data_IF_703673525002
#
_entry.id   IF_703673525002
#
_cell.length_a   1.000
_cell.length_b   1.000
_cell.length_c   1.000
_cell.angle_alpha   90.00
_cell.angle_beta   90.00
_cell.angle_gamma   90.00
#
_symmetry.space_group_name_H-M   'P 1'
#
loop_
_entity.id
_entity.type
_entity.pdbx_description
1 polymer ?
#
# COMPACT_ATOMS: atom_id res chain seq x y z
N UNK A 1 -20.50 -1.75 -36.94
CA UNK A 1 -19.19 -3.03 -37.06
C UNK A 1 -19.72 -3.92 -36.25
N UNK A 2 -19.55 -4.89 -36.73
CA UNK A 2 -20.14 -6.56 -36.68
C UNK A 2 -19.11 -6.50 -35.64
N UNK A 3 -19.53 -7.03 -34.56
CA UNK A 3 -19.27 -7.13 -32.85
C UNK A 3 -17.94 -8.57 -33.38
N UNK A 4 -16.43 -8.09 -33.10
CA UNK A 4 -15.68 -9.30 -33.23
C UNK A 4 -15.97 -10.30 -32.58
N UNK A 5 -15.93 -11.53 -32.80
CA UNK A 5 -16.11 -12.68 -32.10
C UNK A 5 -15.07 -12.87 -30.71
N UNK A 6 -14.07 -12.55 -30.49
CA UNK A 6 -13.21 -11.95 -29.70
C UNK A 6 -13.91 -11.68 -28.38
N UNK A 7 -14.76 -10.65 -28.54
CA UNK A 7 -15.72 -9.74 -27.08
C UNK A 7 -16.29 -11.19 -26.71
N UNK A 8 -17.03 -12.17 -27.25
CA UNK A 8 -17.72 -13.20 -26.66
C UNK A 8 -16.78 -14.22 -25.71
N UNK A 9 -15.16 -14.02 -26.29
CA UNK A 9 -14.39 -15.23 -25.56
C UNK A 9 -13.67 -14.59 -24.45
N UNK A 10 -14.05 -13.18 -24.04
CA UNK A 10 -13.79 -12.93 -22.20
C UNK A 10 -14.22 -13.52 -20.87
N UNK A 11 -13.51 -13.79 -20.21
CA UNK A 11 -14.29 -14.40 -19.32
C UNK A 11 -15.19 -13.17 -17.89
N UNK A 12 -16.14 -14.11 -18.06
CA UNK A 12 -16.99 -13.53 -17.07
C UNK A 12 -16.37 -12.43 -15.79
N UNK A 13 -15.13 -12.64 -15.12
CA UNK A 13 -14.98 -12.48 -14.28
C UNK A 13 -14.26 -10.73 -14.55
N UNK A 14 -13.98 -11.02 -15.57
CA UNK A 14 -13.21 -9.43 -16.16
C UNK A 14 -14.33 -8.32 -16.92
N UNK A 15 -15.48 -8.75 -16.71
CA UNK A 15 -16.56 -8.48 -17.68
C UNK A 15 -17.02 -9.24 -18.76
N UNK A 16 -16.63 -9.82 -19.29
CA UNK A 16 -17.53 -10.97 -20.63
C UNK A 16 -17.54 -10.53 -21.64
N UNK A 17 -18.75 -10.49 -22.50
CA UNK A 17 -19.05 -9.40 -23.52
C UNK A 17 -19.36 -8.53 -23.25
N UNK A 18 -18.92 -7.51 -22.15
CA UNK A 18 -18.80 -6.39 -21.50
C UNK A 18 -17.73 -5.71 -21.68
N UNK A 19 -16.94 -6.55 -21.69
CA UNK A 19 -14.98 -5.75 -21.28
C UNK A 19 -14.65 -4.93 -22.57
N UNK A 20 -14.31 -3.42 -21.50
CA UNK A 20 -13.69 -2.57 -22.74
C UNK A 20 -15.12 -1.74 -22.83
N UNK A 21 -16.58 -1.94 -22.81
CA UNK A 21 -17.88 -1.39 -23.07
C UNK A 21 -18.23 -0.25 -22.16
N UNK A 22 -17.51 -0.59 -20.63
CA UNK A 22 -17.78 0.04 -19.36
C UNK A 22 -17.15 1.59 -19.61
N UNK A 23 -18.26 2.58 -19.47
CA UNK A 23 -18.12 4.08 -19.40
C UNK A 23 -17.22 4.11 -18.20
N UNK A 24 -17.40 3.67 -17.24
CA UNK A 24 -16.44 4.10 -15.68
C UNK A 24 -14.79 3.87 -16.24
N UNK A 25 -14.57 5.14 -15.90
CA UNK A 25 -13.10 5.52 -15.73
C UNK A 25 -12.50 5.52 -14.86
N UNK A 26 -11.28 4.57 -14.36
CA UNK A 26 -10.63 4.49 -13.37
C UNK A 26 -10.43 5.25 -12.43
N UNK A 27 -10.34 5.82 -11.15
CA UNK A 27 -10.16 7.13 -10.48
C UNK A 27 -8.43 7.40 -10.34
N UNK A 28 -7.18 6.66 -11.01
CA UNK A 28 -6.04 7.19 -11.11
C UNK A 28 -6.18 7.98 -12.75
N UNK A 29 -6.96 6.98 -13.57
CA UNK A 29 -7.00 7.82 -15.11
C UNK A 29 -7.71 8.78 -14.75
N UNK A 30 -8.73 8.87 -14.47
CA UNK A 30 -9.28 10.28 -14.45
C UNK A 30 -8.19 11.52 -13.59
N UNK A 31 -7.40 11.05 -12.65
CA UNK A 31 -6.25 11.72 -12.11
C UNK A 31 -5.42 12.25 -13.00
N UNK A 32 -5.00 11.34 -13.68
CA UNK A 32 -4.11 11.72 -15.09
C UNK A 32 -4.73 12.36 -16.09
N UNK A 33 -6.05 12.99 -16.39
CA UNK A 33 -6.24 13.46 -17.49
C UNK A 33 -6.54 15.02 -16.64
N UNK A 34 -7.09 15.13 -15.31
CA UNK A 34 -6.99 16.19 -14.91
C UNK A 34 -5.83 17.26 -14.68
N UNK A 35 -4.70 15.79 -14.40
CA UNK A 35 -3.14 16.62 -14.35
C UNK A 35 -2.86 17.36 -15.99
N UNK A 36 -3.53 16.66 -17.31
CA UNK A 36 -2.90 16.98 -18.53
C UNK A 36 -3.80 18.22 -18.54
N UNK A 37 -5.20 18.32 -18.32
CA UNK A 37 -5.70 19.56 -18.78
C UNK A 37 -5.60 20.46 -17.89
N UNK A 38 -5.16 20.86 -16.49
CA UNK A 38 -4.82 21.69 -16.07
C UNK A 38 -3.49 22.07 -16.21
N UNK A 39 -2.39 21.33 -16.77
CA UNK A 39 -1.24 21.61 -17.10
C UNK A 39 -1.59 22.49 -19.23
N UNK A 40 -2.32 21.78 -19.54
CA UNK A 40 -2.56 22.29 -21.10
C UNK A 40 -3.46 23.92 -20.76
N UNK A 41 -4.19 23.78 -19.56
CA UNK A 41 -4.96 25.79 -19.15
C UNK A 41 -3.58 26.34 -18.58
N UNK A 42 -2.70 26.16 -17.97
CA UNK A 42 -1.51 26.38 -17.67
C UNK A 42 -0.05 26.05 -18.05
N UNK A 43 -0.24 27.17 -19.48
CA UNK A 43 1.60 26.58 -19.68
C UNK A 43 2.50 27.19 -19.09
N UNK A 44 3.49 26.97 -18.39
CA UNK A 44 4.72 26.51 -17.56
C UNK A 44 4.31 26.25 -16.22
N UNK A 45 2.95 26.22 -15.98
CA UNK A 45 2.99 26.22 -14.36
C UNK A 45 3.25 24.57 -14.19
N UNK A 46 3.93 24.47 -12.78
CA UNK A 46 4.00 22.81 -12.10
C UNK A 46 3.48 22.29 -11.06
N UNK A 47 2.52 21.13 -11.63
CA UNK A 47 1.73 20.46 -10.69
C UNK A 47 2.60 19.90 -9.33
N UNK A 48 2.00 20.12 -8.11
CA UNK A 48 1.90 19.20 -6.94
C UNK A 48 1.86 18.30 -6.72
N UNK A 49 2.37 17.21 -6.96
CA UNK A 49 1.79 15.75 -7.25
C UNK A 49 1.76 15.16 -5.70
N UNK A 50 1.09 15.03 -4.81
CA UNK A 50 0.91 14.69 -3.36
C UNK A 50 -0.49 13.34 -3.71
N UNK A 51 -0.48 12.75 -5.00
CA UNK A 51 -1.07 11.52 -5.39
C UNK A 51 -0.31 10.31 -5.24
N UNK A 52 1.13 10.75 -5.54
CA UNK A 52 1.96 9.13 -5.62
C UNK A 52 1.91 8.43 -4.50
N UNK A 53 1.99 7.31 -4.85
CA UNK A 53 2.04 6.08 -3.85
C UNK A 53 3.28 5.63 -3.82
N UNK A 54 4.07 5.66 -4.36
CA UNK A 54 5.89 5.34 -4.11
C UNK A 54 6.65 6.89 -3.78
N UNK A 55 8.09 6.16 -3.14
CA UNK A 55 8.88 6.85 -3.00
C UNK A 55 9.62 7.98 -4.33
N UNK A 56 9.95 8.98 -3.81
CA UNK A 56 10.48 9.93 -5.30
C UNK A 56 11.58 9.73 -5.25
N UNK A 57 12.64 9.08 -4.60
CA UNK A 57 13.83 9.65 -4.99
C UNK A 57 14.25 7.30 -4.74
N UNK A 58 15.19 7.29 -5.99
CA UNK A 58 15.87 5.84 -6.39
C UNK A 58 16.24 5.02 -4.73
N UNK A 59 16.82 3.57 -5.20
CA UNK A 59 17.81 3.28 -4.34
C UNK A 59 18.97 3.96 -4.04
N UNK A 60 19.32 3.73 -2.43
CA UNK A 60 20.63 4.16 -2.28
C UNK A 60 21.79 3.82 -3.03
N UNK A 61 23.09 4.83 -3.20
CA UNK A 61 24.11 4.47 -4.25
C UNK A 61 24.83 3.00 -3.88
N UNK A 62 24.92 2.74 -2.36
CA UNK A 62 25.48 1.90 -1.77
C UNK A 62 24.80 0.32 -2.57
N UNK A 63 23.00 0.61 -3.31
CA UNK A 63 22.40 -0.81 -2.95
C UNK A 63 22.56 -0.88 -4.46
N UNK A 64 22.83 0.25 -5.04
CA UNK A 64 22.98 0.68 -6.63
C UNK A 64 24.29 -0.54 -6.99
N UNK A 65 25.57 0.05 -6.01
CA UNK A 65 26.77 -0.50 -6.36
C UNK A 65 26.38 -2.34 -6.11
N UNK A 66 25.65 -2.86 -5.03
CA UNK A 66 25.46 -4.15 -4.91
C UNK A 66 25.06 -4.36 -5.98
N UNK A 67 23.70 -4.09 -6.79
CA UNK A 67 23.40 -5.12 -7.55
C UNK A 67 24.50 -4.95 -9.32
N UNK A 68 24.92 -3.94 -9.20
CA UNK A 68 25.90 -3.69 -10.37
C UNK A 68 26.43 -5.12 -10.23
N UNK A 69 27.14 -5.02 -9.05
CA UNK A 69 28.24 -6.16 -8.38
C UNK A 69 27.66 -7.20 -8.44
N UNK A 70 26.38 -7.78 -8.10
CA UNK A 70 25.46 -9.27 -8.32
C UNK A 70 25.77 -9.17 -9.62
N UNK A 71 25.34 -8.46 -10.52
CA UNK A 71 24.64 -8.65 -11.74
C UNK A 71 26.22 -8.98 -12.96
N UNK A 72 27.41 -8.42 -12.36
CA UNK A 72 28.58 -8.92 -13.35
C UNK A 72 28.69 -10.78 -12.88
N UNK A 73 28.56 -11.15 -11.64
CA UNK A 73 28.29 -12.52 -11.78
C UNK A 73 27.77 -13.57 -12.61
N UNK A 74 28.48 -14.38 -13.43
CA UNK A 74 27.78 -15.46 -14.23
C UNK A 74 26.76 -16.35 -13.33
N UNK A 75 27.01 -16.68 -11.90
CA UNK A 75 25.99 -18.14 -11.34
C UNK A 75 24.59 -17.14 -11.37
N UNK A 76 25.01 -15.48 -10.95
CA UNK A 76 23.66 -14.72 -11.17
C UNK A 76 22.59 -14.91 -12.11
N UNK A 77 22.81 -15.74 -13.34
CA UNK A 77 22.41 -15.79 -14.46
C UNK A 77 20.86 -16.77 -14.47
N UNK A 78 20.54 -17.67 -13.72
CA UNK A 78 20.16 -18.42 -13.86
C UNK A 78 18.21 -18.32 -13.23
N UNK A 79 17.56 -19.02 -13.59
CA UNK A 79 16.08 -19.10 -12.48
C UNK A 79 16.79 -19.44 -10.91
N UNK A 80 16.00 -18.26 -10.91
CA UNK A 80 15.93 -18.33 -8.97
C UNK A 80 14.61 -18.90 -8.07
N UNK A 81 13.76 -19.12 -8.94
CA UNK A 81 12.45 -20.21 -8.91
C UNK A 81 11.72 -19.58 -6.79
N UNK A 82 11.73 -19.97 -6.13
CA UNK A 82 11.35 -19.74 -4.77
C UNK A 82 12.51 -18.61 -4.10
N UNK A 83 13.42 -18.08 -4.61
CA UNK A 83 14.38 -17.30 -3.66
C UNK A 83 15.47 -18.12 -3.14
N UNK A 84 16.63 -17.29 -3.50
CA UNK A 84 17.78 -18.02 -3.15
C UNK A 84 17.83 -17.47 -1.15
N UNK A 85 18.79 -18.48 -1.05
CA UNK A 85 19.07 -18.98 0.62
C UNK A 85 19.52 -17.27 1.09
N UNK A 86 20.25 -16.55 0.61
CA UNK A 86 20.80 -15.64 1.06
C UNK A 86 19.49 -14.19 1.57
N UNK A 87 18.52 -14.34 0.67
CA UNK A 87 17.69 -13.64 0.62
C UNK A 87 16.66 -13.91 1.72
N UNK A 88 16.72 -15.21 1.76
CA UNK A 88 15.96 -15.85 2.92
C UNK A 88 15.98 -15.56 4.22
N UNK A 89 17.61 -15.60 4.51
CA UNK A 89 18.12 -15.71 5.69
C UNK A 89 18.65 -14.47 5.99
N UNK A 90 18.34 -13.13 5.30
CA UNK A 90 18.75 -12.30 5.81
C UNK A 90 17.69 -11.50 5.83
N UNK A 91 16.15 -11.75 5.08
CA UNK A 91 15.07 -11.39 5.82
C UNK A 91 14.95 -11.85 7.25
N UNK A 92 15.02 -13.05 7.40
CA UNK A 92 14.82 -13.91 8.65
C UNK A 92 15.43 -12.83 10.36
N UNK A 93 16.48 -12.58 9.99
CA UNK A 93 17.67 -11.92 10.46
C UNK A 93 17.08 -10.36 10.66
N UNK A 94 16.51 -9.89 9.29
CA UNK A 94 16.01 -8.30 9.49
C UNK A 94 15.02 -8.21 10.29
N UNK A 95 13.52 -9.46 9.87
CA UNK A 95 12.97 -9.54 10.74
C UNK A 95 12.98 -9.52 12.30
N UNK A 96 13.88 -10.07 12.78
CA UNK A 96 14.30 -10.38 14.47
C UNK A 96 14.75 -9.03 14.66
N UNK A 97 15.77 -8.72 13.71
CA UNK A 97 16.18 -7.04 14.21
C UNK A 97 15.38 -5.78 14.44
N UNK A 98 14.60 -5.87 13.41
CA UNK A 98 13.82 -4.50 13.58
C UNK A 98 12.69 -4.99 14.40
N UNK A 99 11.76 -6.08 13.90
CA UNK A 99 10.54 -5.99 14.63
C UNK A 99 10.26 -7.07 15.81
N UNK A 100 11.38 -7.85 16.59
CA UNK A 100 11.30 -8.39 17.24
C UNK A 100 10.79 -10.07 17.05
N UNK A 101 10.97 -10.36 15.49
CA UNK A 101 9.78 -11.48 15.14
C UNK A 101 11.38 -12.55 15.50
N UNK A 102 11.33 -13.56 16.48
CA UNK A 102 11.99 -14.25 16.80
C UNK A 102 11.64 -15.98 16.11
N UNK A 103 12.84 -16.51 15.43
CA UNK A 103 12.28 -18.15 15.23
C UNK A 103 11.79 -18.80 14.07
N UNK A 104 11.95 -17.61 12.81
CA UNK A 104 11.42 -17.55 11.68
C UNK A 104 12.63 -18.69 11.58
N UNK A 105 12.52 -20.04 10.60
CA UNK A 105 13.03 -20.65 9.64
C UNK A 105 13.24 -19.89 8.63
N UNK A 106 14.66 -19.55 7.97
CA UNK A 106 14.57 -19.02 6.71
C UNK A 106 14.35 -20.08 5.46
N UNK A 107 14.22 -21.27 5.48
CA UNK A 107 14.71 -22.40 4.62
C UNK A 107 12.42 -22.70 4.55
N UNK A 108 12.02 -23.05 5.40
CA UNK A 108 10.73 -23.16 5.39
C UNK A 108 9.19 -22.09 5.52
N UNK A 109 10.23 -21.20 6.49
CA UNK A 109 9.36 -20.42 6.58
C UNK A 109 9.46 -18.54 6.06
N UNK A 110 10.20 -18.50 5.15
CA UNK A 110 10.68 -17.64 4.53
C UNK A 110 10.27 -17.83 2.70
N UNK A 111 10.01 -17.21 1.89
CA UNK A 111 9.49 -17.12 0.32
C UNK A 111 9.98 -15.62 -0.55
N UNK A 112 10.82 -15.98 -1.48
CA UNK A 112 10.55 -14.72 -2.10
C UNK A 112 9.43 -14.38 -2.83
N UNK A 113 9.42 -13.22 -3.06
CA UNK A 113 7.89 -12.44 -3.98
C UNK A 113 8.58 -11.47 -5.05
N UNK A 114 7.78 -11.61 -6.08
CA UNK A 114 7.72 -10.09 -6.91
C UNK A 114 7.59 -9.16 -6.28
N UNK A 115 7.32 -8.45 -5.15
CA UNK A 115 6.96 -7.42 -4.65
C UNK A 115 5.33 -7.89 -3.63
N UNK A 116 4.99 -7.23 -2.61
CA UNK A 116 4.16 -7.82 -2.09
C UNK A 116 2.70 -8.00 -2.87
N UNK A 117 2.63 -7.58 -3.81
CA UNK A 117 1.22 -7.36 -4.88
C UNK A 117 1.19 -8.55 -5.17
N UNK A 118 2.60 -8.90 -6.03
CA UNK A 118 2.73 -10.07 -6.40
C UNK A 118 1.87 -10.95 -5.56
N UNK A 119 2.30 -11.44 -4.43
CA UNK A 119 1.64 -12.23 -3.19
C UNK A 119 0.24 -12.23 -3.33
N UNK A 120 -0.12 -10.95 -3.06
CA UNK A 120 -1.32 -10.67 -2.77
C UNK A 120 -2.32 -10.71 -4.09
N UNK A 121 -2.17 -11.42 -5.07
CA UNK A 121 -2.93 -11.62 -6.39
C UNK A 121 -2.61 -13.33 -6.46
N UNK A 122 -1.11 -14.03 -5.99
CA UNK A 122 -1.21 -15.51 -5.96
C UNK A 122 -2.05 -16.13 -4.73
N UNK A 123 -1.95 -15.59 -3.66
CA UNK A 123 -2.33 -16.31 -2.28
C UNK A 123 -3.55 -16.89 -2.70
N UNK A 124 -4.81 -15.96 -3.30
CA UNK A 124 -6.03 -15.94 -3.11
C UNK A 124 -6.21 -17.55 -4.12
N UNK A 125 -5.27 -18.01 -5.17
CA UNK A 125 -5.38 -19.46 -5.49
C UNK A 125 -5.13 -20.47 -4.79
N UNK A 126 -4.35 -20.38 -3.66
CA UNK A 126 -4.10 -21.39 -2.39
C UNK A 126 -5.34 -21.57 -1.25
N UNK A 127 -5.95 -20.33 -1.25
CA UNK A 127 -6.78 -20.35 -0.81
C UNK A 127 -8.47 -20.23 -0.23
N UNK A 128 -8.89 -19.78 -1.39
CA UNK A 128 -10.39 -19.50 -1.56
C UNK A 128 -10.54 -20.41 -2.93
N UNK A 129 -11.75 -21.25 -2.72
CA UNK A 129 -13.20 -21.89 -3.36
C UNK A 129 -14.20 -20.68 -3.33
N UNK A 130 -15.20 -20.85 -4.38
CA UNK A 130 -16.22 -20.43 -4.66
C UNK A 130 -16.83 -20.80 -3.64
N UNK A 131 -17.60 -19.11 -3.16
CA UNK A 131 -18.40 -18.89 -2.22
C UNK A 131 -18.06 -18.57 -0.90
N UNK A 132 -16.37 -18.98 -0.86
CA UNK A 132 -15.72 -18.54 0.27
C UNK A 132 -15.70 -16.56 0.54
N UNK A 133 -15.89 -16.14 2.01
CA UNK A 133 -15.76 -15.00 2.18
C UNK A 133 -13.79 -14.83 2.64
N UNK A 134 -13.36 -13.47 2.04
CA UNK A 134 -12.76 -12.86 2.78
C UNK A 134 -13.10 -11.37 3.21
N UNK A 135 -12.51 -11.09 4.49
CA UNK A 135 -12.54 -9.89 5.32
C UNK A 135 -11.48 -9.32 4.83
N UNK A 136 -12.13 -8.07 4.26
CA UNK A 136 -11.11 -7.18 3.85
C UNK A 136 -11.67 -5.40 4.63
N UNK A 137 -10.24 -5.26 4.85
CA UNK A 137 -10.35 -3.33 5.43
C UNK A 137 -10.65 -2.26 4.15
N UNK A 138 -11.82 -1.67 4.59
CA UNK A 138 -11.73 -0.78 3.70
C UNK A 138 -12.19 0.43 4.61
N UNK A 139 -11.56 1.85 3.79
CA UNK A 139 -10.61 1.88 2.95
C UNK A 139 -9.44 1.08 2.75
N UNK A 140 -9.31 0.46 1.56
CA UNK A 140 -7.90 -0.41 1.59
C UNK A 140 -7.21 -0.64 0.42
N UNK A 141 -6.32 -1.65 0.24
CA UNK A 141 -5.49 -1.82 -1.07
C UNK A 141 -6.11 -3.24 -1.73
N UNK A 142 -6.86 -2.96 -3.21
CA UNK A 142 -8.01 -4.25 -3.24
C UNK A 142 -7.75 -5.23 -4.06
N UNK A 143 -6.08 -5.35 -4.13
CA UNK A 143 -5.72 -6.60 -4.92
C UNK A 143 -6.10 -8.06 -4.17
N UNK A 144 -5.95 -8.31 -2.88
CA UNK A 144 -6.63 -9.70 -2.88
C UNK A 144 -7.94 -9.89 -2.89
N UNK A 145 -8.90 -8.80 -2.84
CA UNK A 145 -9.97 -9.07 -2.79
C UNK A 145 -10.60 -9.12 -4.15
N UNK A 146 -9.28 -8.90 -5.30
CA UNK A 146 -9.80 -8.59 -6.32
C UNK A 146 -9.52 -10.01 -7.18
N UNK A 147 -8.63 -10.24 -7.10
CA UNK A 147 -7.93 -11.97 -7.42
C UNK A 147 -9.07 -13.20 -6.39
N UNK A 148 -9.50 -12.89 -4.96
CA UNK A 148 -10.14 -13.38 -4.66
C UNK A 148 -11.72 -13.65 -5.63
N UNK A 149 -12.30 -12.49 -5.71
CA UNK A 149 -13.21 -12.63 -7.12
C UNK A 149 -13.33 -13.90 -7.79
N UNK A 150 -11.90 -13.36 -8.56
CA UNK A 150 -11.93 -14.15 -9.67
C UNK A 150 -11.95 -15.56 -9.48
N UNK A 151 -11.61 -16.09 -8.44
CA UNK A 151 -11.67 -17.66 -7.70
C UNK A 151 -13.37 -17.92 -7.58
N UNK A 152 -13.69 -17.23 -7.51
CA UNK A 152 -15.34 -17.28 -7.16
C UNK A 152 -15.43 -16.57 -5.49
N UNK A 153 -14.29 -16.22 -4.82
CA UNK A 153 -14.65 -15.65 -3.65
C UNK A 153 -15.80 -14.75 -3.62
N UNK A 154 -16.13 -14.08 -1.83
CA UNK A 154 -16.80 -13.07 -1.66
C UNK A 154 -15.82 -12.57 -0.97
N UNK A 155 -16.21 -10.85 -1.39
CA UNK A 155 -15.35 -9.64 0.00
C UNK A 155 -16.66 -9.67 1.02
N UNK A 156 -16.34 -9.53 2.49
CA UNK A 156 -16.56 -8.78 2.99
C UNK A 156 -15.87 -7.73 3.70
N UNK A 157 -16.62 -6.85 3.79
CA UNK A 157 -15.76 -5.15 3.81
C UNK A 157 -15.84 -4.76 5.16
N UNK A 158 -14.78 -4.47 6.04
CA UNK A 158 -14.43 -3.65 7.73
C UNK A 158 -14.42 -2.37 7.35
N UNK A 159 -15.18 -1.81 7.37
CA UNK A 159 -14.97 -0.23 7.73
C UNK A 159 -13.71 0.54 8.56
N UNK A 160 -13.04 1.16 7.92
CA UNK A 160 -11.93 1.58 8.86
C UNK A 160 -12.42 3.35 8.94
N UNK A 161 -12.91 4.10 10.00
CA UNK A 161 -13.20 4.93 10.56
C UNK A 161 -12.17 6.14 11.39
N UNK A 162 -12.71 7.20 11.71
CA UNK A 162 -12.13 7.87 12.64
C UNK A 162 -12.88 7.54 13.75
N UNK A 163 -13.63 7.10 14.18
CA UNK A 163 -14.49 6.31 15.77
C UNK A 163 -14.29 5.02 16.05
N UNK A 164 -13.50 4.30 15.15
CA UNK A 164 -12.63 3.05 15.65
C UNK A 164 -11.51 3.16 15.10
N UNK A 165 -10.79 4.37 15.50
CA UNK A 165 -9.47 4.40 15.11
C UNK A 165 -8.66 4.06 13.72
N UNK A 166 -9.32 3.73 12.76
CA UNK A 166 -8.94 2.72 11.78
C UNK A 166 -8.03 1.59 12.06
N UNK A 167 -9.04 1.19 13.16
CA UNK A 167 -8.89 -0.33 13.55
C UNK A 167 -10.15 -1.31 12.79
N UNK A 168 -10.34 -2.31 12.44
CA UNK A 168 -11.64 -3.02 11.84
C UNK A 168 -12.09 -3.72 13.19
N UNK A 169 -13.59 -3.76 13.23
CA UNK A 169 -14.62 -3.73 13.88
C UNK A 169 -14.59 -5.36 13.98
N UNK A 170 -13.75 -6.65 14.71
CA UNK A 170 -13.99 -7.66 14.06
C UNK A 170 -15.23 -8.39 15.18
N UNK A 171 -15.96 -7.69 16.14
CA UNK A 171 -17.11 -8.27 16.38
C UNK A 171 -18.37 -7.93 15.91
N UNK A 172 -18.24 -7.34 14.87
CA UNK A 172 -19.19 -6.42 13.97
C UNK A 172 -20.24 -7.70 12.77
N UNK A 173 -19.03 -9.03 12.28
CA UNK A 173 -18.62 -9.37 11.23
C UNK A 173 -20.13 -10.45 11.44
N UNK A 174 -21.05 -10.67 10.38
CA UNK A 174 -21.78 -11.06 10.55
C UNK A 174 -21.90 -12.87 10.53
N UNK A 175 -22.44 -13.38 11.30
CA UNK A 175 -22.51 -15.13 11.90
C UNK A 175 -22.12 -15.62 10.68
N UNK A 176 -22.75 -15.74 9.70
CA UNK A 176 -23.13 -16.24 8.22
C UNK A 176 -21.95 -15.85 7.69
N UNK A 177 -21.38 -15.00 7.68
CA UNK A 177 -20.09 -14.49 6.82
C UNK A 177 -18.98 -15.29 7.62
N UNK A 178 -18.59 -14.96 8.82
CA UNK A 178 -17.46 -16.10 9.57
C UNK A 178 -18.15 -17.46 9.27
N UNK A 179 -18.86 -18.58 9.16
CA UNK A 179 -19.12 -19.70 8.99
C UNK A 179 -18.26 -19.95 7.47
N UNK A 180 -18.21 -19.25 6.44
CA UNK A 180 -17.86 -18.95 5.46
C UNK A 180 -16.28 -18.47 5.10
N UNK A 181 -15.74 -17.80 6.30
CA UNK A 181 -14.85 -16.88 6.16
C UNK A 181 -13.33 -17.41 6.10
N UNK A 182 -12.39 -17.16 5.10
CA UNK A 182 -11.19 -18.44 4.99
C UNK A 182 -10.00 -17.06 5.59
N UNK A 183 -10.17 -15.70 5.09
CA UNK A 183 -9.07 -14.82 4.83
C UNK A 183 -9.08 -13.76 5.77
N UNK A 184 -8.53 -13.21 6.76
CA UNK A 184 -8.80 -11.51 6.92
C UNK A 184 -7.58 -10.75 6.50
N UNK A 185 -7.52 -9.94 6.17
CA UNK A 185 -6.23 -8.83 4.90
C UNK A 185 -6.37 -7.83 6.12
N UNK A 186 -5.43 -7.31 6.53
CA UNK A 186 -5.19 -6.37 7.18
C UNK A 186 -3.72 -5.44 6.38
N UNK A 187 -3.40 -4.61 6.58
CA UNK A 187 -2.53 -3.67 6.16
C UNK A 187 -1.87 -2.41 7.22
N UNK A 188 -0.98 -2.89 7.62
CA UNK A 188 -0.29 -1.31 8.90
C UNK A 188 0.95 -1.23 8.83
N UNK A 189 1.19 0.13 8.91
CA UNK A 189 0.89 0.79 8.27
C UNK A 189 -0.31 1.15 7.71
N UNK A 190 -1.40 1.75 7.33
CA UNK A 190 -2.57 1.54 7.03
C UNK A 190 -2.16 2.39 4.99
N UNK A 191 -2.41 1.67 3.97
CA UNK A 191 -3.05 2.69 2.79
C UNK A 191 -4.23 2.61 2.76
N UNK A 192 -5.12 3.47 2.47
CA UNK A 192 -4.83 5.03 2.88
C UNK A 192 -4.10 6.25 3.90
N UNK A 193 -4.84 5.38 4.91
CA UNK A 193 -5.30 6.06 6.64
C UNK A 193 -3.96 6.37 6.40
N UNK A 194 -2.89 5.84 6.70
CA UNK A 194 -1.47 5.93 7.43
C UNK A 194 -1.74 5.84 8.96
N UNK A 195 -2.81 5.10 9.40
CA UNK A 195 -2.79 4.53 10.74
C UNK A 195 -1.97 3.36 11.07
N UNK A 196 -1.18 2.90 12.13
CA UNK A 196 -0.53 2.10 12.43
C UNK A 196 -1.35 0.77 13.57
N UNK A 197 -1.31 -0.34 13.47
CA UNK A 197 -1.44 -1.01 14.31
C UNK A 197 -1.33 -0.86 15.88
N UNK A 198 -1.44 -1.75 17.11
CA UNK A 198 -1.00 -1.53 18.12
C UNK A 198 -1.01 -2.87 18.62
N UNK A 199 0.42 -3.30 20.16
CA UNK A 199 -0.24 -4.96 19.73
C UNK A 199 -1.23 -5.47 20.78
N UNK A 200 -1.94 -4.81 21.33
CA UNK A 200 -3.23 -5.02 21.36
C UNK A 200 -4.48 -5.57 20.22
N UNK A 201 -4.27 -4.43 19.52
CA UNK A 201 -4.87 -5.28 18.22
C UNK A 201 -4.66 -6.70 17.61
N UNK A 202 -3.03 -6.83 17.32
CA UNK A 202 -2.52 -8.03 17.03
C UNK A 202 -3.00 -8.91 17.87
N UNK A 203 -2.82 -9.10 19.07
CA UNK A 203 -3.05 -9.82 20.01
C UNK A 203 -4.82 -10.15 19.72
N UNK A 204 -5.61 -9.57 19.79
CA UNK A 204 -6.96 -9.51 19.70
C UNK A 204 -7.25 -10.08 17.95
N UNK A 205 -6.55 -9.95 17.11
CA UNK A 205 -6.48 -10.67 15.46
C UNK A 205 -6.06 -12.07 15.85
N UNK A 206 -5.17 -12.63 16.53
CA UNK A 206 -4.75 -13.84 16.66
C UNK A 206 -5.80 -14.55 17.15
N UNK A 207 -6.22 -14.10 18.28
CA UNK A 207 -7.27 -15.38 19.26
C UNK A 207 -9.18 -15.09 18.69
N UNK A 208 -8.68 -14.09 17.78
CA UNK A 208 -10.30 -14.24 16.75
C UNK A 208 -9.85 -14.90 15.54
N UNK A 209 -8.79 -14.92 14.83
CA UNK A 209 -8.15 -15.86 13.48
C UNK A 209 -8.31 -16.71 14.47
N UNK A 210 -7.67 -17.97 15.79
CA UNK A 210 -7.62 -18.89 16.08
C UNK A 210 -9.18 -19.59 16.52
N UNK A 211 -10.21 -18.49 17.06
CA UNK A 211 -11.17 -18.93 17.44
C UNK A 211 -12.52 -19.10 15.64
N UNK A 212 -11.82 -18.48 14.96
CA UNK A 212 -12.65 -18.60 13.61
C UNK A 212 -12.32 -19.22 12.91
N UNK A 213 -11.28 -19.82 12.83
CA UNK A 213 -10.19 -20.87 11.94
C UNK A 213 -9.70 -20.16 10.40
N UNK A 214 -9.45 -18.62 10.87
CA UNK A 214 -9.52 -17.98 9.62
C UNK A 214 -7.87 -17.47 9.24
N UNK A 215 -7.67 -17.76 8.50
CA UNK A 215 -5.73 -17.31 7.99
C UNK A 215 -5.96 -15.64 8.16
N UNK A 216 -4.79 -14.77 8.60
CA UNK A 216 -4.43 -13.84 9.05
C UNK A 216 -3.29 -13.38 8.00
N UNK A 217 -3.48 -12.81 6.52
CA UNK A 217 -2.40 -12.00 5.74
C UNK A 217 -2.38 -10.34 6.33
N UNK A 218 -1.01 -9.93 6.71
CA UNK A 218 -0.91 -8.93 7.32
C UNK A 218 0.18 -8.39 6.18
N UNK A 219 -0.93 -7.21 5.13
CA UNK A 219 0.22 -6.48 4.08
C UNK A 219 1.16 -5.13 4.98
N UNK A 220 2.25 -5.78 5.03
CA UNK A 220 3.38 -5.24 5.93
C UNK A 220 4.35 -4.01 4.98
N UNK A 221 3.83 -3.82 4.10
CA UNK A 221 4.53 -3.39 2.75
C UNK A 221 4.72 -1.91 3.52
N UNK A 222 4.47 -1.49 4.51
CA UNK A 222 4.90 0.03 4.80
C UNK A 222 5.48 -0.38 6.29
N UNK A 223 5.72 -1.56 7.05
CA UNK A 223 5.57 -2.02 8.07
C UNK A 223 7.16 -0.68 8.84
N UNK A 224 8.13 -0.92 7.94
CA UNK A 224 9.03 -0.50 8.47
C UNK A 224 9.59 1.42 8.16
N UNK A 225 8.17 2.12 7.34
CA UNK A 225 8.13 3.41 7.59
C UNK A 225 7.19 3.79 8.89
N UNK A 226 7.98 3.89 9.69
CA UNK A 226 7.79 4.58 11.38
C UNK A 226 8.07 5.63 11.86
N UNK A 227 7.51 6.42 12.18
CA UNK A 227 8.02 8.00 12.85
C UNK A 227 8.82 8.12 13.86
N UNK A 228 7.87 7.12 14.97
CA UNK A 228 8.12 6.83 16.33
C UNK A 228 8.31 5.38 16.66
N UNK A 229 9.02 5.15 17.84
CA UNK A 229 9.29 3.91 18.16
C UNK A 229 10.16 2.69 17.17
N UNK A 230 9.34 1.54 17.28
CA UNK A 230 10.10 0.50 16.41
C UNK A 230 9.00 0.52 15.58
N UNK A 231 9.44 -0.86 14.07
CA UNK A 231 8.39 -1.24 13.47
C UNK A 231 7.86 -2.34 14.15
N UNK A 232 6.33 -2.45 13.83
CA UNK A 232 6.05 -3.22 14.65
C UNK A 232 5.21 -4.61 13.34
N UNK A 233 5.67 -5.82 13.79
CA UNK A 233 5.20 -7.09 12.78
C UNK A 233 3.56 -7.60 13.87
N UNK A 234 3.39 -7.93 13.03
CA UNK A 234 1.69 -9.43 13.41
C UNK A 234 2.75 -10.46 14.01
N UNK A 235 3.67 -11.03 13.46
CA UNK A 235 4.22 -12.39 13.60
C UNK A 235 5.25 -11.83 14.91
N UNK A 236 5.43 -11.05 15.52
CA UNK A 236 6.14 -11.45 16.59
C UNK A 236 5.35 -10.83 17.98
N UNK A 237 3.64 -11.06 17.22
CA UNK A 237 2.79 -11.42 18.51
C UNK A 237 2.36 -12.94 18.70
N UNK A 238 2.40 -12.98 19.99
CA UNK A 238 2.40 -14.79 20.28
C UNK A 238 1.38 -15.30 19.55
N UNK A 239 1.63 -16.53 18.98
CA UNK A 239 0.73 -17.47 18.40
C UNK A 239 0.01 -16.56 16.68
N UNK A 240 0.72 -15.71 16.63
CA UNK A 240 0.09 -15.36 15.27
C UNK A 240 1.34 -15.57 14.12
N UNK A 241 1.83 -16.67 14.19
CA UNK A 241 2.43 -17.64 13.56
C UNK A 241 1.97 -19.07 12.74
N UNK A 242 1.23 -19.14 13.90
CA UNK A 242 0.02 -20.48 14.13
C UNK A 242 -0.90 -20.00 12.53
N UNK A 243 -1.45 -18.49 12.77
CA UNK A 243 -2.65 -18.40 12.33
C UNK A 243 -2.34 -17.59 10.90
N UNK A 244 -1.18 -16.73 11.02
CA UNK A 244 -1.01 -16.25 9.66
C UNK A 244 0.48 -16.19 8.87
N UNK A 245 0.50 -14.74 8.03
CA UNK A 245 1.53 -14.47 6.97
C UNK A 245 1.92 -13.20 7.23
N UNK A 246 2.87 -12.54 7.47
CA UNK A 246 3.31 -10.94 6.81
C UNK A 246 4.10 -11.27 5.30
N UNK A 247 3.24 -10.05 4.31
CA UNK A 247 3.78 -9.94 3.29
C UNK A 247 4.90 -8.57 3.21
N UNK A 248 6.27 -8.55 3.24
CA UNK A 248 6.99 -7.91 2.99
C UNK A 248 7.41 -7.07 1.80
N UNK A 249 7.88 -5.98 1.70
CA UNK A 249 8.20 -5.45 0.40
C UNK A 249 9.76 -4.18 0.23
N UNK A 250 10.61 -4.42 -0.17
CA UNK A 250 11.70 -3.64 -0.76
C UNK A 250 11.24 -2.35 -0.78
N UNK A 251 9.94 -2.17 -1.39
CA UNK A 251 9.76 -1.02 -2.74
C UNK A 251 9.43 0.18 -2.07
N UNK A 252 9.25 0.31 -0.56
CA UNK A 252 8.75 1.68 0.03
C UNK A 252 10.04 1.63 1.36
N UNK A 253 10.11 0.86 1.81
CA UNK A 253 11.33 0.29 3.10
C UNK A 253 12.86 1.14 2.32
N UNK A 254 13.27 0.50 1.26
CA UNK A 254 14.50 1.16 0.30
C UNK A 254 14.21 1.71 -0.96
N UNK A 255 13.38 2.25 -1.11
CA UNK A 255 13.17 3.03 -2.44
C UNK A 255 13.34 2.53 -3.60
N UNK A 256 13.09 0.94 -3.26
CA UNK A 256 13.22 -0.08 -4.68
C UNK A 256 11.64 -0.34 -5.85
N UNK A 257 11.20 0.47 -5.80
CA UNK A 257 9.69 0.53 -6.36
C UNK A 257 9.55 -0.62 -7.25
N UNK A 258 11.00 -0.43 -8.51
CA UNK A 258 10.75 -0.47 -9.69
C UNK A 258 11.61 -2.22 -9.67
N UNK A 259 12.32 -2.33 -8.78
CA UNK A 259 13.18 -3.47 -8.00
C UNK A 259 12.17 -4.47 -8.13
N UNK A 260 10.91 -4.42 -7.74
CA UNK A 260 9.80 -5.55 -7.58
C UNK A 260 10.47 -6.95 -6.83
N UNK A 261 10.90 -6.37 -5.78
CA UNK A 261 11.31 -7.29 -4.77
C UNK A 261 10.80 -7.66 -3.41
N UNK A 262 10.82 -8.52 -2.47
CA UNK A 262 9.42 -8.59 -1.17
C UNK A 262 10.41 -10.01 -0.96
N UNK A 263 9.15 -10.19 0.17
CA UNK A 263 9.25 -11.61 0.55
C UNK A 263 7.87 -11.98 1.45
N UNK A 264 7.19 -13.29 1.69
CA UNK A 264 6.07 -13.94 2.45
C UNK A 264 6.89 -14.35 3.53
N UNK A 265 6.54 -14.14 4.83
CA UNK A 265 7.33 -14.86 5.41
C UNK A 265 6.34 -15.18 6.77
N UNK A 266 5.98 -16.65 7.89
CA UNK A 266 5.36 -16.96 8.95
C UNK A 266 4.78 -18.05 8.36
N UNK A 267 3.76 -18.22 8.84
CA UNK A 267 3.21 -20.20 9.09
C UNK A 267 4.12 -21.17 7.93
N UNK A 268 4.37 -22.05 8.07
CA UNK A 268 5.31 -22.93 6.50
C UNK A 268 4.44 -23.51 6.21
N UNK A 269 2.59 -23.87 6.36
CA UNK A 269 1.96 -24.35 5.83
C UNK A 269 1.55 -23.28 4.36
N UNK A 270 1.09 -22.48 4.71
CA UNK A 270 1.06 -21.07 4.09
C UNK A 270 2.29 -20.67 3.14
N UNK A 271 3.24 -20.80 3.71
CA UNK A 271 4.46 -20.22 2.74
C UNK A 271 4.68 -20.85 1.66
N UNK A 272 4.58 -22.54 1.83
CA UNK A 272 4.78 -23.48 1.08
C UNK A 272 3.25 -23.56 0.26
N UNK A 273 2.50 -23.00 0.35
CA UNK A 273 1.31 -23.46 -0.15
C UNK A 273 1.48 -21.81 -1.65
N UNK A 274 1.55 -20.90 -0.95
CA UNK A 274 1.89 -19.72 -1.80
C UNK A 274 2.99 -20.34 -3.00
N UNK A 275 4.23 -21.06 -2.01
CA UNK A 275 5.25 -21.68 -3.23
C UNK A 275 4.85 -22.20 -4.36
N UNK A 276 3.98 -23.46 -3.49
CA UNK A 276 2.97 -24.55 -4.98
C UNK A 276 2.48 -23.20 -6.13
N UNK A 277 1.95 -22.76 -5.79
CA UNK A 277 1.03 -21.53 -6.71
C UNK A 277 2.21 -20.54 -7.53
N UNK A 278 2.73 -20.04 -6.69
CA UNK A 278 4.09 -19.25 -7.32
C UNK A 278 5.02 -20.18 -8.66
N UNK A 279 5.31 -21.11 -8.58
CA UNK A 279 6.25 -22.08 -8.94
C UNK A 279 5.19 -22.22 -10.46
N UNK A 280 3.99 -22.26 -10.51
CA UNK A 280 3.00 -22.27 -11.54
C UNK A 280 2.77 -20.66 -12.24
N UNK A 281 3.43 -19.92 -11.68
CA UNK A 281 3.11 -18.35 -11.96
C UNK A 281 4.49 -17.66 -12.53
N UNK A 282 5.67 -18.42 -11.85
CA UNK A 282 6.49 -17.16 -12.23
C UNK A 282 7.84 -18.29 -12.18
N UNK A 283 8.71 -17.79 -13.02
CA UNK A 283 10.42 -18.68 -12.59
C UNK A 283 11.11 -17.87 -11.14
N UNK A 284 10.67 -17.08 -10.78
CA UNK A 284 11.58 -16.90 -9.89
C UNK A 284 12.39 -15.04 -10.38
N UNK A 285 12.81 -14.00 -9.67
CA UNK A 285 13.56 -13.16 -10.27
C UNK A 285 15.21 -12.85 -10.26
N UNK A 286 15.74 -12.45 -11.27
CA UNK A 286 17.15 -12.38 -11.39
C UNK A 286 17.26 -12.29 -9.86
N UNK A 287 18.86 -12.79 -9.49
CA UNK A 287 19.24 -13.14 -8.75
C UNK A 287 20.13 -11.89 -8.00
N UNK A 288 21.11 -11.25 -9.30
CA UNK A 288 21.15 -9.84 -8.22
C UNK A 288 20.31 -8.43 -7.69
N UNK A 289 19.47 -8.72 -8.18
CA UNK A 289 18.14 -7.94 -7.27
C UNK A 289 18.03 -8.79 -6.05
N UNK A 290 17.94 -9.70 -5.96
CA UNK A 290 17.44 -10.77 -4.50
C UNK A 290 19.00 -10.59 -3.82
N UNK A 291 19.78 -10.73 -3.89
CA UNK A 291 21.13 -10.13 -3.38
C UNK A 291 21.58 -8.74 -3.05
N UNK A 292 21.18 -7.56 -3.87
CA UNK A 292 21.05 -6.13 -3.47
C UNK A 292 19.72 -6.19 -2.46
N UNK A 293 18.85 -6.76 -2.52
CA UNK A 293 17.65 -7.03 -1.58
C UNK A 293 17.90 -7.59 0.18
N UNK A 294 18.56 -8.53 0.38
CA UNK A 294 19.68 -9.11 1.25
C UNK A 294 20.48 -8.34 2.00
N UNK A 295 21.36 -7.39 1.10
CA UNK A 295 21.83 -6.42 1.68
C UNK A 295 21.50 -5.04 2.05
N UNK A 296 19.95 -5.04 1.94
CA UNK A 296 19.11 -4.24 1.78
C UNK A 296 18.61 -4.71 3.62
N UNK A 297 18.81 -5.44 3.82
CA UNK A 297 17.97 -6.57 5.22
C UNK A 297 19.05 -5.99 5.88
N UNK A 298 20.29 -6.65 6.00
CA UNK A 298 21.26 -7.02 6.76
C UNK A 298 21.68 -4.91 6.87
N UNK A 299 21.41 -3.83 6.21
CA UNK A 299 21.71 -2.78 6.56
C UNK A 299 20.27 -1.95 6.90
N UNK A 300 19.47 -2.21 7.79
CA UNK A 300 18.10 -1.15 8.27
C UNK A 300 18.28 0.26 8.09
N UNK A 301 19.96 0.79 8.84
CA UNK A 301 19.58 2.28 8.61
C UNK A 301 19.12 2.73 7.25
N UNK A 302 19.24 2.16 6.22
CA UNK A 302 18.67 3.01 5.19
C UNK A 302 17.34 3.20 5.25
N UNK A 303 16.43 2.66 5.75
CA UNK A 303 14.88 2.52 6.02
C UNK A 303 15.02 3.57 7.29
N UNK A 304 15.72 3.94 8.14
CA UNK A 304 15.57 4.86 9.10
C UNK A 304 15.77 5.78 8.35
N UNK A 305 16.78 6.28 7.73
CA UNK A 305 16.75 7.50 6.98
C UNK A 305 16.06 7.80 5.71
N UNK A 306 14.92 6.57 5.36
CA UNK A 306 13.90 7.24 4.34
C UNK A 306 12.84 7.50 5.31
N UNK A 307 12.98 6.88 6.44
CA UNK A 307 11.30 7.09 7.72
C UNK A 307 11.85 8.33 8.35
N UNK A 308 12.92 8.83 8.71
CA UNK A 308 13.22 10.05 9.21
C UNK A 308 12.99 11.64 7.94
N UNK A 309 13.57 11.51 7.02
CA UNK A 309 12.67 12.47 5.77
C UNK A 309 11.31 12.29 5.70
N UNK A 310 10.90 11.40 5.57
CA UNK A 310 9.19 11.53 5.19
C UNK A 310 8.32 11.59 6.77
N UNK A 311 9.05 11.42 7.44
CA UNK A 311 8.59 12.40 9.19
C UNK A 311 8.64 13.65 9.07
N UNK A 312 9.43 14.42 8.66
CA UNK A 312 9.80 15.47 8.34
C UNK A 312 8.88 16.19 7.66
N UNK A 313 8.84 16.02 6.70
CA UNK A 313 8.35 16.31 5.73
C UNK A 313 6.50 16.38 5.54
N UNK A 314 6.06 15.33 6.78
CA UNK A 314 4.97 14.86 7.20
C UNK A 314 4.52 15.73 8.09
N UNK A 315 5.25 16.28 9.14
CA UNK A 315 4.92 17.48 9.85
C UNK A 315 4.38 18.80 9.46
N UNK A 316 5.58 18.88 8.77
CA UNK A 316 5.85 20.32 7.41
C UNK A 316 4.29 20.65 6.98
N UNK A 317 3.55 18.93 6.70
CA UNK A 317 2.87 19.06 5.67
C UNK A 317 1.09 19.25 6.74
N UNK A 318 1.42 18.63 7.80
CA UNK A 318 0.19 18.31 8.64
C UNK A 318 -0.03 20.14 9.15
N UNK A 319 0.64 20.60 9.44
CA UNK A 319 1.20 22.70 9.74
C UNK A 319 0.45 22.75 8.41
N UNK A 320 0.97 22.70 7.42
CA UNK A 320 0.23 23.47 6.08
C UNK A 320 -1.10 23.19 6.53
N UNK A 321 -1.51 22.00 6.14
CA UNK A 321 -2.93 21.97 5.77
C UNK A 321 -4.12 22.13 7.17
N UNK A 322 -3.41 22.15 8.17
CA UNK A 322 -4.27 22.57 9.38
C UNK A 322 -4.24 23.96 9.19
N UNK A 323 -3.15 25.06 8.50
CA UNK A 323 -3.47 25.91 8.47
C UNK A 323 -4.86 26.37 7.43
N UNK A 324 -4.28 25.70 6.27
CA UNK A 324 -5.58 25.78 5.36
C UNK A 324 -6.77 25.38 5.59
N UNK A 325 -7.27 24.61 7.06
CA UNK A 325 -8.57 24.40 7.93
C UNK A 325 -8.77 23.00 7.67
N UNK A 326 -7.77 22.14 7.39
CA UNK A 326 -8.06 20.70 7.28
C UNK A 326 -7.40 20.30 9.07
N UNK A 327 -8.50 18.78 9.17
CA UNK A 327 -8.16 18.44 10.50
C UNK A 327 -6.96 17.57 10.17
N UNK A 328 -6.26 18.25 10.25
CA UNK A 328 -4.72 17.14 9.32
C UNK A 328 -4.47 16.51 10.90
N UNK A 329 -4.02 15.40 11.05
CA UNK A 329 -3.47 14.65 12.10
C UNK A 329 -1.54 14.05 11.07
N UNK A 330 -0.82 13.88 12.61
CA UNK A 330 0.35 12.95 11.60
C UNK A 330 0.29 11.60 12.12
N UNK A 331 0.55 10.85 11.25
CA UNK A 331 0.28 9.44 11.73
C UNK A 331 1.58 8.86 12.28
N UNK A 332 1.46 7.80 12.28
CA UNK A 332 2.44 7.12 13.10
C UNK A 332 3.40 6.32 12.00
N UNK A 333 3.32 6.77 10.98
CA UNK A 333 4.12 5.60 10.45
C UNK A 333 3.54 6.21 8.82
N UNK A 334 3.71 5.35 7.60
CA UNK A 334 3.53 5.48 6.31
C UNK A 334 4.47 7.11 5.41
N UNK A 335 3.65 7.07 4.56
CA UNK A 335 4.32 8.58 4.25
C UNK A 335 2.83 8.96 3.67
N UNK A 336 1.77 8.58 3.75
CA UNK A 336 -0.15 8.92 3.54
C UNK A 336 -0.36 9.37 4.80
N UNK A 337 -0.95 10.85 4.46
CA UNK A 337 -1.84 11.70 5.16
C UNK A 337 -3.39 11.45 4.98
N UNK A 338 -4.41 10.86 5.60
CA UNK A 338 -5.70 11.59 5.40
C UNK A 338 -6.01 12.00 5.81
N UNK A 339 -7.21 12.79 5.32
CA UNK A 339 -8.09 13.62 5.90
C UNK A 339 -9.35 14.11 5.00
N UNK A 340 -10.11 13.97 6.24
CA UNK A 340 -11.84 14.33 5.70
C UNK A 340 -11.85 14.99 4.52
N UNK A 341 -12.22 15.28 3.41
CA UNK A 341 -12.71 16.18 2.17
C UNK A 341 -13.42 17.62 2.88
N UNK A 342 -13.17 18.61 2.06
CA UNK A 342 -14.41 19.53 1.99
C UNK A 342 -15.37 19.58 1.98
N UNK A 343 -16.97 19.34 2.03
CA UNK A 343 -18.17 19.92 1.51
C UNK A 343 -18.04 21.04 0.54
N UNK A 344 -17.27 22.10 0.70
CA UNK A 344 -16.86 23.32 0.05
C UNK A 344 -16.27 23.95 0.24
N UNK A 345 -15.70 25.12 -0.92
CA UNK A 345 -14.11 26.37 -1.20
C UNK A 345 -15.22 27.36 -1.21
N UNK A 346 -14.66 28.28 -0.23
CA UNK A 346 -14.75 29.63 -0.23
C UNK A 346 -13.97 30.52 -1.06
N UNK A 347 -14.02 30.69 -2.20
CA UNK A 347 -12.90 31.95 -3.15
C UNK A 347 -12.95 33.21 -2.42
N UNK A 348 -11.92 34.20 -2.82
CA UNK A 348 -11.96 35.51 -2.16
C UNK A 348 -12.90 36.16 -2.65
N UNK A 349 -13.19 36.13 -4.05
CA UNK A 349 -14.48 36.89 -4.37
C UNK A 349 -15.74 36.69 -3.63
N UNK A 350 -15.82 35.51 -2.88
CA UNK A 350 -17.64 35.48 -2.20
C UNK A 350 -17.54 33.91 -2.80
N UNK A 351 -16.88 33.48 -4.10
CA UNK A 351 -17.60 32.26 -4.84
C UNK A 351 -18.00 31.20 -3.86
N UNK A 352 -18.49 30.45 -3.80
CA UNK A 352 -19.00 29.21 -2.98
C UNK A 352 -18.68 28.02 -4.05
N UNK A 353 -17.70 27.15 -3.82
CA UNK A 353 -18.21 25.51 -5.14
C UNK A 353 -18.08 24.54 -4.28
N UNK A 354 -19.42 24.12 -3.98
CA UNK A 354 -19.68 22.67 -2.83
C UNK A 354 -19.25 21.38 -4.04
N UNK A 355 -18.60 20.71 -3.06
CA UNK A 355 -18.26 19.24 -3.42
C UNK A 355 -19.57 18.28 -2.78
N UNK A 356 -19.47 17.37 -3.72
CA UNK A 356 -20.14 16.01 -3.55
C UNK A 356 -19.47 14.77 -2.71
N UNK A 357 -18.30 14.36 -2.99
CA UNK A 357 -17.46 13.69 -3.01
C UNK A 357 -16.37 14.16 -2.86
N UNK A 358 -15.00 12.99 -2.81
CA UNK A 358 -13.81 13.87 -2.45
C UNK A 358 -13.00 13.40 -4.14
N UNK A 359 -13.90 12.99 -4.83
CA UNK A 359 -13.64 13.09 -6.27
C UNK A 359 -13.82 14.13 -6.76
N UNK A 360 -14.54 14.92 -6.35
CA UNK A 360 -14.64 16.29 -6.81
C UNK A 360 -14.07 17.17 -6.31
N UNK A 361 -13.68 17.31 -5.08
CA UNK A 361 -12.82 17.87 -4.60
C UNK A 361 -11.26 18.06 -5.18
N UNK A 362 -10.97 16.54 -4.98
CA UNK A 362 -9.67 15.96 -5.78
C UNK A 362 -9.50 17.09 -7.53
N UNK A 363 -10.59 16.86 -8.12
CA UNK A 363 -10.80 17.64 -9.60
C UNK A 363 -10.19 18.91 -9.27
N UNK A 364 -11.23 19.73 -8.50
CA UNK A 364 -11.18 20.96 -8.52
C UNK A 364 -9.80 21.47 -7.87
N UNK A 365 -8.75 20.58 -6.64
CA UNK A 365 -7.41 20.70 -6.35
C UNK A 365 -6.42 20.90 -7.66
N UNK A 366 -6.77 20.05 -8.58
CA UNK A 366 -5.61 19.50 -9.88
C UNK A 366 -6.14 21.25 -10.69
N UNK A 367 -7.04 21.25 -10.42
CA UNK A 367 -7.75 22.06 -11.45
C UNK A 367 -7.27 23.87 -11.48
N UNK A 368 -7.85 23.91 -10.36
CA UNK A 368 -7.65 25.50 -9.62
C UNK A 368 -6.59 25.50 -8.74
N UNK A 369 -5.99 24.70 -8.39
CA UNK A 369 -4.98 24.67 -7.08
C UNK A 369 -4.02 24.49 -7.62
N UNK A 370 -3.66 23.64 -8.56
CA UNK A 370 -2.42 22.63 -9.29
C UNK A 370 -1.58 21.38 -8.43
N UNK A 371 -3.06 21.55 -7.78
CA UNK A 371 -2.15 20.07 -6.31
C UNK A 371 -3.10 18.73 -6.42
N UNK A 372 -2.00 17.34 -7.10
CA UNK A 372 -2.94 16.67 -7.25
C UNK A 372 -2.84 15.79 -6.07
N UNK A 373 -3.97 14.99 -5.46
CA UNK A 373 -4.37 14.39 -4.19
C UNK A 373 -5.29 12.89 -4.74
N UNK A 374 -5.21 12.15 -4.10
CA UNK A 374 -6.43 10.99 -3.94
C UNK A 374 -7.45 11.04 -3.79
N UNK A 375 -8.50 11.21 -4.55
CA UNK A 375 -9.85 10.56 -3.91
C UNK A 375 -10.10 9.96 -3.24
N UNK A 376 -11.10 9.55 -2.24
CA UNK A 376 -11.39 7.97 -1.14
C UNK A 376 -11.90 8.21 -0.79
N UNK A 377 -13.52 7.59 -1.40
CA UNK A 377 -14.53 7.79 -0.93
C UNK A 377 -15.53 6.49 -0.34
N UNK A 378 -14.58 5.36 -0.35
CA UNK A 378 -15.34 3.75 0.21
C UNK A 378 -15.98 4.21 1.42
N UNK A 379 -15.72 4.62 2.32
CA UNK A 379 -15.72 5.24 3.85
C UNK A 379 -15.82 6.65 4.01
N UNK A 380 -16.84 7.05 3.56
CA UNK A 380 -17.01 8.73 3.36
C UNK A 380 -15.71 9.03 2.68
N UNK A 381 -16.57 10.39 2.34
CA UNK A 381 -15.52 11.53 1.55
C UNK A 381 -14.05 11.76 2.12
N UNK A 382 -13.02 10.99 1.37
CA UNK A 382 -11.65 11.67 2.12
C UNK A 382 -10.88 11.91 1.35
N UNK A 383 -9.71 12.95 1.65
CA UNK A 383 -8.48 13.05 0.58
C UNK A 383 -6.80 12.11 1.03
N UNK A 384 -6.53 11.83 0.48
CA UNK A 384 -5.17 11.03 0.55
C UNK A 384 -4.38 12.25 -0.08
N UNK A 385 -3.59 12.85 1.04
CA UNK A 385 -1.83 13.23 0.31
C UNK A 385 -1.05 12.40 0.82
N UNK A 386 0.30 12.58 -0.14
CA UNK A 386 1.53 11.97 0.20
C UNK A 386 2.30 12.39 0.08
N UNK A 387 3.65 12.62 1.09
CA UNK A 387 4.73 13.19 1.14
C UNK A 387 6.12 13.09 0.28
N UNK A 388 5.74 11.97 -1.06
CA UNK A 388 6.98 11.73 -1.84
C UNK A 388 6.92 12.73 -2.86
N UNK A 389 6.25 13.92 -2.66
CA UNK A 389 6.67 14.66 -3.64
C UNK A 389 8.01 15.06 -3.82
N UNK A 390 8.11 15.47 -5.63
CA UNK A 390 9.61 15.79 -5.95
C UNK A 390 10.22 17.00 -4.79
N UNK A 391 11.39 16.70 -4.52
CA UNK A 391 12.14 18.17 -4.23
C UNK A 391 13.48 17.39 -4.44
N UNK A 392 14.57 18.63 -4.50
CA UNK A 392 15.74 18.23 -4.86
C UNK A 392 16.47 17.63 -3.40
N UNK A 393 16.09 18.33 -2.19
CA UNK A 393 17.26 18.83 -1.12
C UNK A 393 16.00 19.48 -0.37
N UNK A 394 16.53 19.68 0.88
CA UNK A 394 15.52 20.13 2.04
C UNK A 394 15.26 21.43 2.14
N UNK A 395 15.87 22.14 0.93
CA UNK A 395 15.56 23.70 0.98
C UNK A 395 14.11 23.98 -0.21
N UNK A 396 14.33 22.52 -1.46
CA UNK A 396 13.34 22.81 -2.22
C UNK A 396 12.23 22.00 -1.57
N UNK A 397 12.12 21.39 -0.42
CA UNK A 397 10.79 20.15 0.16
C UNK A 397 10.13 21.55 1.06
N UNK A 398 11.11 22.85 1.85
CA UNK A 398 10.48 24.13 2.13
C UNK A 398 9.45 24.28 1.05
N UNK A 399 10.46 25.09 -0.13
CA UNK A 399 9.59 26.03 -1.35
C UNK A 399 8.57 25.23 -1.69
N UNK A 400 8.37 23.68 -2.08
CA UNK A 400 7.16 23.10 -2.12
C UNK A 400 6.47 23.16 -1.44
N UNK A 401 6.71 23.23 0.53
CA UNK A 401 5.14 23.48 1.14
C UNK A 401 5.12 24.59 1.08
N UNK A 402 5.86 25.90 1.14
CA UNK A 402 5.12 27.26 1.26
C UNK A 402 4.42 27.45 0.09
N UNK A 403 5.02 26.39 -1.39
CA UNK A 403 3.90 26.30 -2.42
C UNK A 403 2.72 26.11 -2.22
N UNK A 404 2.53 25.28 -1.84
CA UNK A 404 1.22 24.13 -1.01
C UNK A 404 0.28 25.69 -0.40
N UNK A 405 1.01 25.97 1.07
CA UNK A 405 0.59 26.89 1.60
C UNK A 405 -0.29 28.15 0.88
N UNK A 406 0.54 28.64 -0.38
CA UNK A 406 -0.02 29.85 -0.49
C UNK A 406 -0.69 29.70 -1.73
N UNK A 407 -0.80 28.56 -2.45
CA UNK A 407 -1.35 27.86 -3.28
C UNK A 407 -3.17 27.65 -2.10
N UNK A 408 -3.15 27.38 -1.35
CA UNK A 408 -4.33 27.67 -0.31
C UNK A 408 -4.95 27.83 0.55
N UNK A 409 -3.98 29.66 0.38
CA UNK A 409 -4.00 30.71 1.32
C UNK A 409 -5.56 31.64 1.11
N UNK A 410 -5.57 31.65 -0.52
CA UNK A 410 -6.89 32.40 -0.88
C UNK A 410 -8.17 31.79 -1.04
N UNK A 411 -8.13 30.66 -0.19
CA UNK A 411 -9.52 29.80 -0.09
C UNK A 411 -9.90 29.59 1.61
N UNK A 412 -10.85 29.49 1.67
CA UNK A 412 -11.39 29.16 3.29
C UNK A 412 -12.41 27.44 2.72
N UNK A 413 -11.81 26.78 3.54
CA UNK A 413 -12.94 25.35 3.37
C UNK A 413 -13.49 25.09 4.15
N UNK A 414 -14.93 24.11 3.92
CA UNK A 414 -16.23 24.02 4.64
C UNK A 414 -16.27 22.68 4.43
N UNK A 415 -15.98 21.97 5.92
CA UNK A 415 -16.21 20.55 6.17
C UNK A 415 -17.83 20.08 7.06
#
# INVERSE_FOLDING_TARGET
MTESYIQNLFADRIGGKQYGKATAIYKFEKIKRAKRAALAANPGAEIIDMGVGEPDEMAFPEVVAELHKEALKPENRGYADNGDAALKESAARYMEKVSGVSGINPETEVLHSIGSKAALSILPAALINPGDYVLMTTPGYPVFGTHAKYYGGLVHNLPLTEANRFLPDLDSIPAEVLGKAKVLVINYPNNPTGASATPEFFAKVVEFARRNRIVVLHDAAYAALVFEGKPLSFLATPGAKEVGIELHSTSKSFNMTGWRCGFVAGNELLVKAYGDVKDNSDSGQFLAIQHAAAYCFDHPAITEKIAAKYSRRMTALVEVLRQAGFGAVKPKGSFFLYVKAPKAAIKKDGTRVEFKSGEEISQWLITEKLISTVPWDDAGANLRFSVTFLAKNEADEKRVLSEISRRLSDVKFEF
#
